data_IF_461564460558
#
_entry.id   IF_461564460558
#
_cell.length_a   1.000
_cell.length_b   1.000
_cell.length_c   1.000
_cell.angle_alpha   90.00
_cell.angle_beta   90.00
_cell.angle_gamma   90.00
#
_symmetry.space_group_name_H-M   'P 1'
#
loop_
_entity.id
_entity.type
_entity.pdbx_description
1 polymer ?
#
# COMPACT_ATOMS: atom_id res chain seq x y z
N UNK A 1 -33.19 -27.60 3.33
CA UNK A 1 -32.56 -26.42 3.74
C UNK A 1 -31.34 -26.67 4.81
N UNK A 2 -29.76 -27.00 4.69
CA UNK A 2 -29.19 -26.73 5.38
C UNK A 2 -27.83 -25.78 4.91
N UNK A 3 -27.78 -24.59 5.55
CA UNK A 3 -26.83 -23.56 5.47
C UNK A 3 -25.80 -23.79 5.75
N UNK A 4 -24.34 -24.07 5.07
CA UNK A 4 -23.75 -24.56 5.79
C UNK A 4 -22.66 -23.29 5.10
N UNK A 5 -22.19 -22.20 5.92
CA UNK A 5 -21.25 -21.53 6.04
C UNK A 5 -20.85 -20.86 4.90
N UNK A 6 -21.25 -20.01 4.49
CA UNK A 6 -20.19 -18.68 3.69
C UNK A 6 -19.04 -18.81 4.39
N UNK A 7 -18.05 -19.55 4.12
CA UNK A 7 -16.90 -19.06 4.85
C UNK A 7 -16.04 -17.85 4.33
N UNK A 8 -16.54 -16.71 5.35
CA UNK A 8 -15.77 -15.35 5.42
C UNK A 8 -14.52 -15.60 4.99
N UNK A 9 -13.44 -15.70 3.33
CA UNK A 9 -12.70 -15.41 2.68
C UNK A 9 -12.26 -14.29 3.50
N UNK A 10 -11.48 -13.97 4.33
CA UNK A 10 -10.20 -13.12 4.75
C UNK A 10 -10.35 -12.35 3.66
N UNK A 11 -10.14 -10.96 3.99
CA UNK A 11 -9.90 -9.82 2.91
C UNK A 11 -8.14 -9.65 2.82
N UNK A 12 -7.72 -9.86 1.88
CA UNK A 12 -6.38 -9.67 1.56
C UNK A 12 -6.22 -8.64 1.70
N UNK A 13 -5.15 -8.24 2.69
CA UNK A 13 -4.58 -6.74 3.73
C UNK A 13 -3.44 -6.24 2.47
N UNK A 14 -3.46 -5.13 2.16
CA UNK A 14 -2.32 -4.49 1.05
C UNK A 14 -1.84 -3.19 1.29
N UNK A 15 -0.33 -3.65 1.79
CA UNK A 15 -0.17 -2.44 2.72
C UNK A 15 0.54 -1.51 1.41
N UNK A 16 -0.18 -0.13 0.98
CA UNK A 16 0.29 1.00 0.68
C UNK A 16 1.35 1.91 1.30
N UNK A 17 2.37 1.89 0.55
CA UNK A 17 3.30 2.97 0.67
C UNK A 17 3.22 4.10 -0.32
N UNK A 18 3.97 5.44 0.52
CA UNK A 18 3.60 6.70 0.30
C UNK A 18 3.42 7.28 -1.38
N UNK A 19 4.49 6.24 -2.34
CA UNK A 19 4.55 6.33 -2.97
C UNK A 19 3.06 5.83 -4.32
N UNK A 20 2.89 4.92 -3.67
CA UNK A 20 1.49 4.30 -4.38
C UNK A 20 0.19 5.32 -4.42
N UNK A 21 0.27 6.36 -3.47
CA UNK A 21 -0.90 7.54 -3.50
C UNK A 21 -0.63 8.49 -4.42
N UNK A 22 0.64 8.94 -5.02
CA UNK A 22 0.83 9.59 -6.30
C UNK A 22 0.77 9.09 -7.74
N UNK A 23 0.38 7.54 -7.77
CA UNK A 23 0.01 6.85 -8.85
C UNK A 23 -0.75 7.34 -9.66
N UNK A 24 -2.12 7.78 -9.00
CA UNK A 24 -2.81 8.49 -9.69
C UNK A 24 -2.74 9.52 -10.22
N UNK A 25 -1.99 10.31 -10.02
CA UNK A 25 -1.60 12.08 -10.67
C UNK A 25 -0.55 11.87 -11.71
N UNK A 26 0.13 10.61 -11.58
CA UNK A 26 1.52 10.32 -12.51
C UNK A 26 1.34 9.53 -13.80
N UNK A 27 0.33 8.88 -13.15
CA UNK A 27 -0.15 7.79 -14.58
C UNK A 27 -1.62 7.39 -15.19
N UNK A 28 -2.66 8.51 -13.97
CA UNK A 28 -3.99 8.91 -14.49
C UNK A 28 -4.30 7.10 -14.02
N UNK A 29 -4.24 6.30 -13.19
CA UNK A 29 -4.29 5.13 -12.89
C UNK A 29 -5.32 5.12 -11.79
N UNK A 30 -6.65 4.65 -11.74
CA UNK A 30 -7.22 4.43 -10.41
C UNK A 30 -6.60 3.09 -9.75
N UNK A 31 -5.82 3.20 -8.48
CA UNK A 31 -4.98 2.34 -8.04
C UNK A 31 -6.14 1.16 -6.91
N UNK A 32 -7.38 1.82 -6.62
CA UNK A 32 -8.30 1.19 -6.16
C UNK A 32 -9.30 -0.32 -6.85
N UNK A 33 -9.52 0.75 -8.29
CA UNK A 33 -10.25 0.02 -9.23
C UNK A 33 -8.73 -1.31 -9.32
N UNK A 34 -7.50 -0.99 -10.13
CA UNK A 34 -6.81 -1.71 -10.23
C UNK A 34 -6.22 -2.84 -9.52
N UNK A 35 -6.20 -2.58 -7.88
CA UNK A 35 -5.83 -3.36 -6.94
C UNK A 35 -6.92 -4.80 -7.12
N UNK A 36 -8.01 -4.23 -7.42
CA UNK A 36 -9.60 -5.00 -6.97
C UNK A 36 -9.26 -6.09 -7.90
N UNK A 37 -9.20 -5.44 -9.51
CA UNK A 37 -8.85 -6.10 -10.50
C UNK A 37 -8.00 -7.19 -10.80
N UNK A 38 -6.97 -6.43 -9.87
CA UNK A 38 -5.39 -7.94 -9.94
C UNK A 38 -5.51 -8.73 -8.65
N UNK A 39 -6.31 -8.26 -7.55
CA UNK A 39 -6.14 -9.51 -7.10
C UNK A 39 -7.48 -10.94 -6.79
N UNK A 40 -8.62 -10.12 -7.48
CA UNK A 40 -9.87 -10.92 -7.94
C UNK A 40 -10.78 -11.71 -6.41
N UNK A 41 -9.86 -10.74 -5.74
CA UNK A 41 -10.78 -11.40 -3.99
C UNK A 41 -11.17 -9.50 -3.79
N UNK A 42 -11.61 -9.69 -2.37
CA UNK A 42 -12.36 -8.70 -1.49
C UNK A 42 -10.46 -8.38 -0.86
N UNK A 43 -10.22 -7.12 -1.24
CA UNK A 43 -8.98 -6.74 -0.46
C UNK A 43 -9.42 -5.71 0.87
N UNK A 44 -8.13 -5.53 1.83
CA UNK A 44 -8.26 -4.20 2.51
C UNK A 44 -6.60 -3.18 1.99
N UNK A 45 -7.11 -2.45 1.82
CA UNK A 45 -5.97 -1.26 1.53
C UNK A 45 -5.58 -0.75 3.34
N UNK A 46 -4.39 -1.01 3.41
CA UNK A 46 -3.81 -0.63 4.98
C UNK A 46 -3.16 0.71 4.82
N UNK A 47 -2.96 1.50 5.29
CA UNK A 47 -2.00 2.84 5.79
C UNK A 47 -1.36 2.72 6.95
N UNK A 48 -0.47 2.68 7.40
CA UNK A 48 0.91 2.52 8.43
C UNK A 48 0.73 4.02 9.01
N UNK A 49 1.02 4.18 10.35
CA UNK A 49 1.28 5.72 11.45
C UNK A 49 2.63 6.56 10.01
N UNK A 50 3.53 5.93 10.21
CA UNK A 50 4.88 6.36 9.81
C UNK A 50 4.50 6.72 8.15
N UNK A 51 4.05 5.92 7.18
CA UNK A 51 3.26 6.45 5.87
C UNK A 51 3.04 7.50 5.84
N UNK A 52 1.80 7.99 6.33
CA UNK A 52 1.07 8.89 6.84
C UNK A 52 2.14 10.07 7.43
N UNK A 53 2.32 9.90 8.48
CA UNK A 53 3.18 10.94 8.74
C UNK A 53 4.35 11.50 7.80
N UNK A 54 4.61 10.53 6.87
CA UNK A 54 5.43 11.12 5.70
C UNK A 54 4.87 11.88 4.57
N UNK A 55 3.17 11.36 4.33
CA UNK A 55 3.12 12.24 3.56
C UNK A 55 2.23 13.95 4.15
N UNK A 56 1.77 13.56 5.12
CA UNK A 56 2.00 14.87 6.16
C UNK A 56 2.86 15.71 6.29
N UNK A 57 3.99 15.01 6.74
CA UNK A 57 5.38 16.34 6.44
C UNK A 57 5.42 17.08 4.97
N UNK A 58 5.24 16.03 3.66
CA UNK A 58 5.22 17.03 2.48
C UNK A 58 4.27 17.19 2.00
N UNK A 59 2.72 17.08 2.82
CA UNK A 59 1.83 18.11 2.24
C UNK A 59 2.11 19.85 2.97
N UNK A 60 3.19 19.60 4.10
CA UNK A 60 3.22 20.97 5.32
C UNK A 60 4.74 21.30 4.52
N UNK A 61 5.57 20.85 4.50
CA UNK A 61 7.25 21.47 4.25
C UNK A 61 7.72 20.74 3.31
N UNK A 62 6.79 20.34 1.69
CA UNK A 62 7.57 20.26 0.56
C UNK A 62 7.13 21.37 -0.34
N UNK A 63 7.57 21.29 -1.55
CA UNK A 63 7.91 22.68 -2.48
C UNK A 63 6.48 22.68 -2.27
N UNK A 64 5.53 23.73 -3.51
CA UNK A 64 4.07 24.15 -3.66
C UNK A 64 3.49 22.79 -4.75
N UNK A 65 4.72 23.14 -5.72
CA UNK A 65 4.18 21.71 -6.76
C UNK A 65 3.92 20.48 -5.45
N UNK A 66 5.03 19.84 -4.49
CA UNK A 66 4.55 18.73 -4.01
C UNK A 66 3.61 18.52 -2.95
N UNK A 67 3.36 19.59 -2.03
CA UNK A 67 2.53 20.06 -1.37
C UNK A 67 0.78 19.57 -2.11
N UNK A 68 0.90 20.69 -2.82
CA UNK A 68 -0.79 20.01 -3.61
C UNK A 68 -0.73 18.73 -3.63
N UNK A 69 0.43 17.77 -4.38
CA UNK A 69 0.53 16.25 -4.64
C UNK A 69 0.30 15.83 -3.47
N UNK A 70 0.94 15.86 -2.50
CA UNK A 70 0.92 15.35 -0.84
C UNK A 70 -0.39 15.58 0.01
N UNK A 71 -1.59 16.71 -0.96
CA UNK A 71 -2.93 16.70 -0.18
C UNK A 71 -3.67 16.19 -0.77
N UNK A 72 -3.46 15.72 -2.27
CA UNK A 72 -4.34 14.28 -2.81
C UNK A 72 -3.56 13.45 -2.34
N UNK A 73 -2.75 13.12 -1.88
CA UNK A 73 -2.17 11.51 -1.20
C UNK A 73 -3.12 11.14 0.16
N UNK A 74 -3.08 12.70 1.17
CA UNK A 74 -3.25 12.40 1.94
C UNK A 74 -4.89 11.90 1.72
N UNK A 75 -5.52 12.44 0.96
CA UNK A 75 -7.32 12.53 0.42
C UNK A 75 -7.92 10.87 0.01
N UNK A 76 -6.48 10.88 -0.45
CA UNK A 76 -6.92 9.60 -1.00
C UNK A 76 -6.64 8.62 -0.56
N UNK A 77 -5.24 8.37 0.61
CA UNK A 77 -5.33 7.67 1.68
C UNK A 77 -6.07 7.45 2.93
N UNK A 78 -7.32 8.30 3.23
CA UNK A 78 -8.57 8.29 3.55
C UNK A 78 -9.08 7.31 3.70
N UNK A 79 -9.37 6.31 1.91
CA UNK A 79 -10.05 5.47 1.97
C UNK A 79 -9.00 3.88 2.41
N UNK A 80 -8.30 3.93 3.27
CA UNK A 80 -7.33 3.01 3.82
C UNK A 80 -8.11 2.70 5.14
N UNK A 81 -7.65 1.50 5.57
CA UNK A 81 -7.74 1.26 7.02
C UNK A 81 -6.41 1.61 7.47
N UNK A 82 -6.63 2.94 8.04
CA UNK A 82 -5.33 3.18 9.22
C UNK A 82 -5.01 2.29 10.09
N UNK A 83 -3.76 1.96 10.23
CA UNK A 83 -3.28 1.33 11.90
C UNK A 83 -2.01 2.21 12.30
N UNK A 84 -2.45 2.51 13.21
CA UNK A 84 -1.09 2.98 14.22
C UNK A 84 -0.63 1.44 14.68
N UNK A 85 1.06 1.96 14.37
CA UNK A 85 2.21 1.15 15.12
C UNK A 85 2.39 1.68 16.51
N UNK A 86 3.17 0.84 16.66
CA UNK A 86 3.49 0.94 18.38
C UNK A 86 5.17 1.33 18.22
N UNK A 87 5.92 1.23 19.40
CA UNK A 87 7.33 1.77 19.12
C UNK A 87 8.13 0.30 18.75
N UNK A 88 7.28 -0.86 18.90
CA UNK A 88 8.36 -1.81 18.44
C UNK A 88 8.38 -1.83 16.72
N UNK A 89 7.89 -0.71 15.95
CA UNK A 89 8.09 -0.35 14.67
C UNK A 89 8.31 1.02 14.12
N UNK A 90 9.21 1.40 15.66
CA UNK A 90 10.44 2.21 15.12
C UNK A 90 11.49 2.34 14.28
N UNK A 91 11.15 3.29 13.72
CA UNK A 91 12.26 2.89 12.45
C UNK A 91 11.93 4.04 11.04
N UNK A 92 12.41 3.53 10.18
CA UNK A 92 11.84 4.28 8.41
C UNK A 92 11.05 3.93 8.32
N UNK A 93 10.10 4.65 7.76
CA UNK A 93 9.34 3.71 6.82
C UNK A 93 9.20 2.48 6.41
N UNK A 94 10.50 2.65 5.52
CA UNK A 94 10.81 0.89 4.63
C UNK A 94 10.51 0.17 5.62
N UNK A 95 11.16 0.00 6.98
CA UNK A 95 11.75 -0.67 8.02
C UNK A 95 10.52 -0.98 8.61
N UNK A 96 9.08 0.06 8.86
CA UNK A 96 7.83 -0.34 9.28
C UNK A 96 7.20 -1.24 8.84
N UNK A 97 7.58 -0.75 6.95
CA UNK A 97 6.79 -1.77 5.86
C UNK A 97 7.51 -3.13 5.75
N UNK A 98 8.36 -3.56 5.92
CA UNK A 98 9.27 -4.73 6.22
C UNK A 98 9.03 -5.47 7.13
N UNK A 99 8.58 -4.94 8.15
CA UNK A 99 8.03 -5.54 9.37
C UNK A 99 6.71 -6.33 9.24
N UNK A 100 6.29 -5.73 9.24
CA UNK A 100 4.65 -5.34 9.03
C UNK A 100 4.11 -6.40 7.99
N UNK A 101 4.69 -6.29 7.03
CA UNK A 101 4.64 -7.06 5.82
C UNK A 101 5.07 -8.33 5.92
N UNK A 102 6.04 -8.84 6.50
CA UNK A 102 6.72 -10.16 6.82
C UNK A 102 5.51 -10.79 7.92
N UNK A 103 5.44 -10.53 8.66
CA UNK A 103 4.68 -11.19 10.30
C UNK A 103 3.17 -10.84 9.49
N UNK A 104 2.54 -10.14 9.02
CA UNK A 104 1.46 -10.32 7.93
C UNK A 104 1.12 -10.90 7.01
N UNK A 105 2.27 -11.49 6.53
CA UNK A 105 2.41 -12.02 5.17
C UNK A 105 1.43 -11.31 4.17
N UNK A 106 1.25 -9.87 4.10
CA UNK A 106 0.78 -8.89 3.50
C UNK A 106 1.27 -8.87 2.26
N UNK A 107 0.66 -8.40 1.06
CA UNK A 107 1.30 -7.79 -0.12
C UNK A 107 1.66 -6.73 0.50
N UNK A 108 2.51 -6.10 -0.51
CA UNK A 108 3.34 -4.52 -0.46
C UNK A 108 3.04 -3.54 -1.88
N UNK A 109 1.98 -2.53 -1.88
CA UNK A 109 1.77 -1.45 -3.21
C UNK A 109 3.25 -0.78 -2.94
N UNK A 110 3.99 -0.91 -3.67
CA UNK A 110 5.18 -0.11 -3.86
C UNK A 110 6.09 0.22 -5.25
N UNK A 111 6.34 1.28 -6.02
CA UNK A 111 7.19 1.64 -6.87
C UNK A 111 8.83 1.90 -6.53
N UNK A 112 8.96 1.46 -5.52
CA UNK A 112 10.55 1.98 -4.95
C UNK A 112 11.45 0.39 -5.50
N UNK A 113 12.21 0.36 -6.43
CA UNK A 113 13.12 -0.79 -6.42
C UNK A 113 13.88 -1.20 -5.47
N UNK A 114 14.58 -0.79 -4.21
CA UNK A 114 15.00 -1.43 -3.37
C UNK A 114 14.21 -1.65 -2.59
N UNK A 115 12.68 -1.23 -2.11
CA UNK A 115 12.23 -1.66 -1.19
C UNK A 115 11.65 -2.91 -1.54
N UNK A 116 11.00 -2.71 -2.96
CA UNK A 116 10.69 -4.29 -4.03
C UNK A 116 11.52 -5.45 -3.85
N UNK A 117 12.88 -5.15 -4.04
CA UNK A 117 14.19 -6.04 -4.06
C UNK A 117 13.93 -6.33 -2.15
N UNK A 118 13.80 -5.85 -1.29
CA UNK A 118 13.78 -6.15 -0.06
C UNK A 118 13.37 -7.15 0.35
N UNK A 119 11.62 -6.89 -0.23
CA UNK A 119 10.22 -7.03 0.02
C UNK A 119 10.60 -9.07 -0.59
N UNK A 120 10.95 -9.01 -1.59
CA UNK A 120 11.22 -10.17 -2.38
C UNK A 120 11.85 -10.84 -1.48
N UNK A 121 13.41 -10.41 -0.84
CA UNK A 121 13.61 -11.55 -0.49
C UNK A 121 13.65 -11.87 0.75
N UNK A 122 12.79 -11.52 1.22
CA UNK A 122 11.72 -12.10 2.43
C UNK A 122 10.43 -12.93 2.36
N UNK A 123 10.62 -13.06 0.83
CA UNK A 123 8.98 -13.81 0.34
C UNK A 123 7.92 -13.05 0.80
N UNK A 124 7.43 -11.55 0.45
CA UNK A 124 6.64 -11.20 0.93
C UNK A 124 6.21 -10.59 -1.04
N UNK A 125 5.14 -10.84 -1.24
CA UNK A 125 4.19 -10.29 -2.63
C UNK A 125 4.52 -8.75 -2.71
N UNK A 126 4.83 -8.26 -3.78
CA UNK A 126 4.63 -6.79 -4.52
C UNK A 126 4.03 -6.40 -5.74
N UNK A 127 3.30 -5.78 -5.21
CA UNK A 127 2.23 -4.74 -6.10
C UNK A 127 3.29 -3.16 -6.99
N UNK A 128 3.04 -3.91 -7.87
CA UNK A 128 3.84 -2.16 -8.80
C UNK A 128 3.27 -1.97 -10.21
N UNK A 129 3.08 -0.57 -10.54
CA UNK A 129 2.87 0.06 -11.67
C UNK A 129 3.83 -0.76 -12.81
N UNK A 130 3.20 -1.07 -13.84
CA UNK A 130 4.25 -2.14 -15.06
C UNK A 130 3.67 -1.32 -15.94
N UNK A 131 4.17 -0.55 -17.09
CA UNK A 131 4.32 -0.15 -18.43
C UNK A 131 3.17 1.22 -18.05
N UNK A 132 3.23 2.16 -17.15
CA UNK A 132 2.54 3.13 -16.64
C UNK A 132 1.26 3.13 -16.76
N UNK A 133 0.79 1.89 -17.33
CA UNK A 133 -0.97 1.75 -17.21
C UNK A 133 -1.78 0.67 -16.82
N UNK A 134 -1.25 -0.27 -15.71
CA UNK A 134 -1.78 -0.86 -15.03
C UNK A 134 -1.14 -1.64 -14.11
N UNK A 135 -1.48 -2.60 -12.62
CA UNK A 135 -0.84 -2.93 -11.81
C UNK A 135 -0.50 -4.09 -12.26
N UNK A 136 0.47 -4.76 -11.64
CA UNK A 136 1.01 -6.05 -11.80
C UNK A 136 1.74 -6.67 -10.23
N UNK A 137 1.46 -7.92 -10.25
CA UNK A 137 2.21 -8.57 -9.04
C UNK A 137 3.47 -9.44 -9.21
N UNK A 138 4.44 -9.72 -8.05
CA UNK A 138 5.44 -9.96 -8.20
C UNK A 138 5.07 -10.76 -7.13
N UNK A 139 5.48 -12.48 -6.74
CA UNK A 139 5.70 -13.11 -5.78
C UNK A 139 3.67 -13.97 -5.89
N UNK A 140 3.60 -14.59 -4.84
CA UNK A 140 2.23 -15.38 -4.73
C UNK A 140 1.59 -15.31 -3.50
N UNK A 141 0.63 -15.15 -3.50
CA UNK A 141 -0.87 -14.44 -2.55
C UNK A 141 -1.06 -16.08 -1.82
#
# INVERSE_FOLDING_TARGET
MTIKSQLKKEKTKVILDSNAFFVPLQFKIDIFEELKKLLSTNFEAILLSPIRQELEKLAEKGSPQMRKKASYALKLSEKCTYVQLNDDYAGSPDEAILKVAKEWKSPVFTNDRNLRKRLRNINVPVIYVRQKSRLEIDGRL
#
